data_IF_952563630797
#
_entry.id   IF_952563630797
#
_cell.length_a   1.000
_cell.length_b   1.000
_cell.length_c   1.000
_cell.angle_alpha   90.00
_cell.angle_beta   90.00
_cell.angle_gamma   90.00
#
_symmetry.space_group_name_H-M   'P 1'
#
loop_
_entity.id
_entity.type
_entity.pdbx_description
1 polymer ?
#
# COMPACT_ATOMS: atom_id res chain seq x y z
N UNK A 1 -18.10 -6.47 -3.05
CA UNK A 1 -17.94 -6.40 -4.54
C UNK A 1 -19.14 -7.26 -5.71
N UNK A 2 -19.09 -7.25 -6.61
CA UNK A 2 -19.96 -7.30 -8.05
C UNK A 2 -19.07 -9.15 -8.40
N UNK A 3 -19.36 -10.24 -8.74
CA UNK A 3 -18.55 -11.12 -9.99
C UNK A 3 -19.34 -10.59 -11.04
N UNK A 4 -18.59 -11.12 -12.37
CA UNK A 4 -18.82 -11.37 -13.97
C UNK A 4 -19.74 -11.87 -14.19
N UNK A 5 -20.07 -13.24 -13.40
CA UNK A 5 -20.92 -14.17 -13.29
C UNK A 5 -21.70 -14.14 -12.04
N UNK A 6 -23.00 -13.34 -12.04
CA UNK A 6 -24.24 -13.71 -10.88
C UNK A 6 -23.79 -14.72 -10.04
N UNK A 7 -24.11 -15.35 -8.64
CA UNK A 7 -24.14 -15.99 -7.86
C UNK A 7 -25.38 -16.93 -8.29
N UNK A 8 -25.16 -18.38 -8.25
CA UNK A 8 -26.43 -19.33 -8.58
C UNK A 8 -27.09 -19.99 -7.71
N UNK A 9 -28.11 -19.97 -7.65
CA UNK A 9 -28.43 -21.52 -6.57
C UNK A 9 -28.71 -22.52 -7.11
N UNK A 10 -28.33 -23.81 -6.81
CA UNK A 10 -28.61 -25.03 -7.62
C UNK A 10 -28.81 -25.93 -6.19
N UNK A 11 -29.95 -26.57 -6.07
CA UNK A 11 -30.18 -27.78 -5.33
C UNK A 11 -30.20 -27.09 -3.38
N UNK A 12 -30.03 -25.55 -3.46
CA UNK A 12 -30.73 -24.96 -1.76
C UNK A 12 -29.44 -24.69 -1.09
N UNK A 13 -28.40 -24.53 -2.06
CA UNK A 13 -26.91 -24.04 -2.39
C UNK A 13 -26.47 -22.91 -2.99
N UNK A 14 -25.90 -21.97 -2.66
CA UNK A 14 -25.45 -20.60 -2.98
C UNK A 14 -24.12 -21.34 -3.59
N UNK A 15 -23.74 -21.35 -5.47
CA UNK A 15 -22.42 -20.97 -6.11
C UNK A 15 -21.94 -19.96 -6.29
N UNK A 16 -20.99 -19.21 -6.48
CA UNK A 16 -19.86 -18.22 -6.59
C UNK A 16 -18.73 -18.70 -7.32
N UNK A 17 -18.62 -17.42 -8.97
CA UNK A 17 -17.12 -17.71 -9.23
C UNK A 17 -15.89 -18.27 -8.23
N UNK A 18 -15.27 -19.11 -8.52
CA UNK A 18 -14.15 -19.69 -7.82
C UNK A 18 -13.46 -18.46 -7.74
N UNK A 19 -12.71 -17.86 -8.75
CA UNK A 19 -11.56 -17.29 -8.52
C UNK A 19 -11.87 -15.90 -8.11
N UNK A 20 -12.95 -15.02 -8.29
CA UNK A 20 -13.61 -14.58 -7.44
C UNK A 20 -13.52 -14.58 -6.09
N UNK A 21 -14.22 -15.91 -5.51
CA UNK A 21 -13.80 -16.05 -4.12
C UNK A 21 -12.98 -16.29 -3.62
N UNK A 22 -11.83 -16.95 -3.96
CA UNK A 22 -10.38 -17.28 -4.20
C UNK A 22 -9.66 -16.13 -3.76
N UNK A 23 -9.37 -15.58 -4.70
CA UNK A 23 -8.89 -14.26 -4.86
C UNK A 23 -9.35 -13.33 -3.76
N UNK A 24 -10.40 -13.16 -3.55
CA UNK A 24 -10.80 -12.60 -2.31
C UNK A 24 -10.79 -12.89 -0.89
N UNK A 25 -10.93 -14.14 -1.01
CA UNK A 25 -10.46 -14.39 0.43
C UNK A 25 -8.56 -14.64 0.41
N UNK A 26 -7.77 -14.10 -0.50
CA UNK A 26 -6.65 -14.42 -0.57
C UNK A 26 -5.72 -15.55 -0.86
N UNK A 27 -6.61 -16.45 -1.75
CA UNK A 27 -5.74 -17.81 -2.31
C UNK A 27 -5.45 -17.45 -3.48
N UNK A 28 -4.33 -17.86 -3.90
CA UNK A 28 -4.07 -18.20 -5.37
C UNK A 28 -4.83 -19.19 -5.76
N UNK A 29 -5.10 -19.15 -6.94
CA UNK A 29 -6.46 -20.04 -7.43
C UNK A 29 -5.86 -20.27 -8.96
N UNK A 30 -6.02 -21.55 -9.69
CA UNK A 30 -6.11 -22.47 -10.86
C UNK A 30 -7.11 -22.84 -11.32
N UNK A 31 -7.04 -22.95 -12.20
CA UNK A 31 -7.82 -24.12 -13.07
C UNK A 31 -6.78 -24.60 -14.29
N UNK A 32 -7.23 -26.06 -14.43
CA UNK A 32 -6.94 -27.30 -15.13
C UNK A 32 -8.10 -27.26 -16.04
N UNK A 33 -7.70 -26.86 -17.47
CA UNK A 33 -8.77 -27.50 -18.57
C UNK A 33 -8.81 -29.11 -18.89
N UNK A 34 -8.06 -29.68 -18.43
CA UNK A 34 -7.78 -30.66 -18.84
C UNK A 34 -8.36 -31.72 -18.07
N UNK A 35 -7.86 -31.06 -16.53
CA UNK A 35 -8.65 -32.30 -15.48
C UNK A 35 -9.70 -31.66 -15.32
N UNK A 36 -10.11 -30.93 -15.64
CA UNK A 36 -11.56 -30.02 -15.54
C UNK A 36 -11.35 -29.65 -13.67
N UNK A 37 -10.25 -29.33 -13.28
CA UNK A 37 -9.87 -28.84 -11.63
C UNK A 37 -9.77 -28.01 -11.14
N UNK A 38 -10.04 -27.45 -10.07
CA UNK A 38 -9.85 -26.10 -9.73
C UNK A 38 -8.68 -26.72 -8.20
N UNK A 39 -7.52 -26.20 -8.38
CA UNK A 39 -6.71 -25.84 -6.73
C UNK A 39 -6.68 -24.46 -6.54
N UNK A 40 -7.04 -24.14 -5.16
CA UNK A 40 -6.74 -23.34 -4.75
C UNK A 40 -6.14 -23.11 -3.24
N UNK A 41 -5.43 -22.17 -2.69
CA UNK A 41 -3.90 -22.33 -2.13
C UNK A 41 -4.09 -21.38 -1.46
N UNK A 42 -3.92 -20.69 0.13
CA UNK A 42 -4.05 -20.25 1.17
C UNK A 42 -2.75 -20.56 2.45
N UNK A 43 -1.68 -20.41 2.54
CA UNK A 43 -0.88 -20.48 3.54
C UNK A 43 -0.59 -22.25 3.71
N UNK A 44 -1.42 -22.90 4.52
CA UNK A 44 -0.78 -24.38 4.29
C UNK A 44 -2.03 -25.05 4.16
N UNK A 45 -3.32 -24.31 3.50
CA UNK A 45 -4.45 -25.17 3.07
C UNK A 45 -4.67 -25.33 2.17
N UNK A 46 -4.55 -26.22 0.87
CA UNK A 46 -4.67 -26.30 -0.28
C UNK A 46 -6.05 -26.90 -0.68
N UNK A 47 -7.06 -26.53 -1.17
CA UNK A 47 -8.44 -26.93 -2.13
C UNK A 47 -8.27 -27.85 -3.37
N UNK A 48 -8.39 -28.55 -3.49
CA UNK A 48 -8.68 -29.38 -4.97
C UNK A 48 -10.34 -30.00 -4.62
N UNK A 49 -10.75 -29.41 -6.23
CA UNK A 49 -11.92 -29.65 -6.69
C UNK A 49 -12.44 -30.20 -8.30
N UNK A 50 -12.59 -31.22 -8.66
CA UNK A 50 -13.40 -31.68 -10.11
C UNK A 50 -14.57 -31.18 -10.50
N UNK A 51 -14.79 -30.59 -11.61
CA UNK A 51 -16.47 -29.90 -11.84
C UNK A 51 -16.88 -31.25 -12.14
N UNK A 52 -18.20 -31.42 -11.60
CA UNK A 52 -18.99 -32.77 -11.40
C UNK A 52 -19.07 -33.62 -10.47
N UNK A 53 -18.11 -33.62 -9.70
CA UNK A 53 -17.72 -34.29 -8.49
C UNK A 53 -18.07 -33.58 -7.47
N UNK A 54 -18.90 -34.59 -6.84
CA UNK A 54 -19.12 -34.40 -5.35
C UNK A 54 -17.67 -34.65 -4.10
N UNK A 55 -16.79 -34.68 -4.28
CA UNK A 55 -15.43 -35.12 -3.78
C UNK A 55 -15.15 -33.79 -4.16
N UNK A 56 -14.51 -33.23 -2.86
CA UNK A 56 -13.53 -32.30 -2.68
C UNK A 56 -12.15 -32.51 -1.95
N UNK A 57 -10.92 -32.20 -1.53
CA UNK A 57 -9.92 -32.90 -0.91
C UNK A 57 -9.30 -31.22 -0.22
N UNK A 58 -9.38 -31.04 0.81
CA UNK A 58 -8.30 -29.78 2.13
C UNK A 58 -7.75 -30.96 2.30
N UNK A 59 -6.24 -30.28 1.70
CA UNK A 59 -4.45 -31.09 2.37
C UNK A 59 -4.73 -32.49 2.26
N UNK A 60 -5.47 -32.84 1.27
CA UNK A 60 -5.33 -34.27 0.51
C UNK A 60 -6.16 -35.55 1.30
N UNK A 61 -7.13 -34.39 1.87
CA UNK A 61 -7.94 -35.02 2.85
C UNK A 61 -9.27 -34.96 2.16
N UNK A 62 -10.19 -36.07 2.27
CA UNK A 62 -11.31 -35.58 1.42
C UNK A 62 -12.29 -35.34 2.04
N UNK A 63 -13.09 -34.67 1.13
CA UNK A 63 -14.23 -33.51 1.85
C UNK A 63 -15.82 -33.82 0.97
N UNK A 64 -16.97 -34.07 1.18
CA UNK A 64 -18.29 -34.43 0.82
C UNK A 64 -18.89 -33.06 0.52
N UNK A 65 -19.09 -32.37 -1.05
CA UNK A 65 -19.92 -31.46 -1.34
C UNK A 65 -21.35 -31.73 -1.08
N UNK A 66 -22.30 -30.70 -0.72
CA UNK A 66 -23.57 -30.75 -0.51
C UNK A 66 -24.02 -30.66 -1.99
N UNK A 67 -23.20 -29.99 -2.72
CA UNK A 67 -23.76 -29.80 -4.42
C UNK A 67 -22.74 -29.59 -5.16
N UNK A 68 -22.53 -30.15 -6.47
CA UNK A 68 -21.42 -30.12 -7.44
C UNK A 68 -20.66 -28.98 -7.91
N UNK A 69 -19.51 -28.45 -8.10
CA UNK A 69 -19.41 -27.26 -8.72
C UNK A 69 -19.30 -27.41 -10.38
N UNK A 70 -19.97 -26.32 -10.96
CA UNK A 70 -20.53 -26.19 -12.08
C UNK A 70 -20.08 -25.53 -12.67
N UNK A 71 -20.01 -25.19 -14.22
CA UNK A 71 -19.48 -24.56 -15.67
C UNK A 71 -21.12 -23.85 -15.68
N UNK A 72 -20.88 -22.28 -15.36
CA UNK A 72 -22.30 -21.39 -15.74
C UNK A 72 -21.80 -20.26 -16.92
N UNK A 73 -22.41 -20.29 -17.92
CA UNK A 73 -21.48 -18.47 -18.92
C UNK A 73 -19.91 -18.70 -18.49
N UNK A 74 -19.14 -20.02 -19.12
CA UNK A 74 -17.57 -20.32 -19.06
C UNK A 74 -17.03 -19.92 -17.97
N UNK A 75 -17.68 -19.59 -16.68
CA UNK A 75 -17.24 -19.27 -15.03
C UNK A 75 -17.51 -20.93 -14.36
N UNK A 76 -16.81 -21.27 -13.98
CA UNK A 76 -16.22 -22.35 -13.13
C UNK A 76 -17.31 -21.78 -11.56
N UNK A 77 -18.14 -22.33 -11.02
CA UNK A 77 -18.75 -22.17 -9.78
C UNK A 77 -18.64 -23.10 -8.70
N UNK A 78 -18.54 -22.26 -7.45
CA UNK A 78 -17.78 -23.40 -6.42
C UNK A 78 -19.18 -23.54 -5.16
N UNK A 79 -19.47 -24.19 -4.64
CA UNK A 79 -20.38 -24.31 -3.42
C UNK A 79 -19.98 -22.94 -1.95
N UNK A 80 -20.16 -21.96 -2.25
CA UNK A 80 -19.86 -21.08 -1.26
C UNK A 80 -19.20 -21.30 0.10
N UNK A 81 -20.16 -21.99 0.71
CA UNK A 81 -20.04 -22.64 1.98
C UNK A 81 -18.76 -23.31 2.11
N UNK A 82 -18.51 -24.52 1.70
CA UNK A 82 -17.32 -25.70 1.71
C UNK A 82 -16.18 -24.57 1.39
N UNK A 83 -16.24 -23.59 0.31
CA UNK A 83 -15.12 -23.15 -0.14
C UNK A 83 -14.10 -22.29 0.66
N UNK A 84 -15.45 -21.45 1.02
CA UNK A 84 -15.24 -20.41 2.22
C UNK A 84 -14.56 -21.18 3.81
N UNK A 85 -15.46 -21.66 4.00
CA UNK A 85 -15.05 -22.82 5.16
C UNK A 85 -13.88 -23.31 5.29
N UNK A 86 -13.39 -24.22 4.22
CA UNK A 86 -11.88 -24.34 3.69
C UNK A 86 -10.83 -23.30 4.34
N UNK A 87 -10.98 -22.12 4.08
CA UNK A 87 -10.04 -21.00 4.10
C UNK A 87 -10.85 -20.26 5.45
N UNK A 88 -10.97 -20.93 6.60
CA UNK A 88 -11.58 -20.10 7.55
C UNK A 88 -12.65 -19.19 7.25
N UNK A 89 -13.21 -19.08 6.69
CA UNK A 89 -14.04 -18.00 6.49
C UNK A 89 -15.66 -18.46 7.44
N UNK A 90 -16.56 -17.83 7.88
CA UNK A 90 -17.75 -17.83 8.18
C UNK A 90 -18.54 -17.74 7.22
N UNK A 91 -19.95 -18.27 6.99
CA UNK A 91 -20.59 -18.24 6.01
C UNK A 91 -22.25 -18.37 6.53
N UNK A 92 -22.80 -16.49 6.48
CA UNK A 92 -24.14 -16.19 7.01
C UNK A 92 -25.15 -16.47 5.48
N UNK A 93 -26.05 -16.73 5.86
CA UNK A 93 -27.06 -16.61 4.47
C UNK A 93 -28.63 -15.49 4.94
N UNK A 94 -28.45 -14.09 4.73
CA UNK A 94 -29.56 -13.04 4.98
C UNK A 94 -30.72 -13.46 3.88
N UNK A 95 -31.91 -13.78 4.26
CA UNK A 95 -33.03 -14.65 3.15
C UNK A 95 -33.64 -12.85 3.09
N UNK A 96 -33.65 -12.10 4.32
CA UNK A 96 -34.46 -10.51 3.35
C UNK A 96 -33.78 -9.99 2.57
N UNK A 97 -32.10 -9.96 2.86
CA UNK A 97 -31.58 -9.29 1.68
C UNK A 97 -31.17 -9.83 0.58
N UNK A 98 -31.75 -11.24 0.42
CA UNK A 98 -30.70 -12.62 -0.39
C UNK A 98 -29.54 -12.37 -0.19
N UNK A 99 -28.99 -11.93 0.68
CA UNK A 99 -27.23 -11.77 0.55
C UNK A 99 -26.38 -12.89 1.16
N UNK A 100 -25.37 -13.48 0.71
CA UNK A 100 -24.24 -14.31 1.32
C UNK A 100 -23.11 -13.40 2.54
N UNK A 101 -23.26 -12.97 3.39
CA UNK A 101 -22.00 -12.80 4.49
C UNK A 101 -20.47 -13.69 4.45
N UNK A 102 -19.45 -13.03 4.01
CA UNK A 102 -18.27 -13.80 4.57
C UNK A 102 -17.67 -12.82 5.67
N UNK A 103 -17.63 -13.82 6.43
CA UNK A 103 -16.56 -13.42 7.52
C UNK A 103 -15.10 -14.00 7.61
N UNK A 104 -14.21 -13.64 7.50
CA UNK A 104 -12.79 -14.48 7.65
C UNK A 104 -12.69 -14.27 9.13
N UNK A 105 -12.33 -15.17 9.63
CA UNK A 105 -12.43 -15.80 11.34
C UNK A 105 -11.04 -15.16 11.74
N UNK A 106 -9.94 -15.32 11.18
CA UNK A 106 -8.70 -14.39 11.51
C UNK A 106 -8.50 -13.10 10.90
N UNK A 107 -9.84 -12.07 10.58
CA UNK A 107 -9.61 -11.03 9.74
C UNK A 107 -9.17 -11.11 8.26
N UNK A 108 -8.84 -9.88 7.65
CA UNK A 108 -8.66 -10.00 6.34
C UNK A 108 -7.13 -9.96 6.95
N UNK A 109 -5.75 -9.87 5.66
CA UNK A 109 -4.63 -9.85 6.38
C UNK A 109 -4.51 -9.20 4.85
N UNK A 110 -3.87 -8.13 4.92
CA UNK A 110 -3.18 -6.86 4.11
C UNK A 110 -1.29 -6.87 4.37
N UNK A 111 -1.04 -6.18 2.93
CA UNK A 111 0.40 -5.51 3.50
C UNK A 111 0.49 -3.94 3.50
N UNK A 112 0.90 -4.20 4.92
CA UNK A 112 1.34 -2.87 5.82
C UNK A 112 2.69 -2.42 5.34
N UNK A 113 3.11 -1.35 4.73
CA UNK A 113 4.15 -1.31 4.64
C UNK A 113 4.48 0.26 5.66
N UNK A 114 5.69 0.67 6.67
CA UNK A 114 5.93 1.76 7.33
C UNK A 114 6.74 2.72 6.73
N UNK A 115 6.88 4.01 6.19
CA UNK A 115 8.14 4.57 5.95
C UNK A 115 8.84 5.02 6.99
N UNK A 116 10.01 4.51 7.07
CA UNK A 116 10.85 4.90 8.62
C UNK A 116 12.38 5.77 8.48
N UNK A 117 12.42 6.85 8.74
CA UNK A 117 13.04 7.85 8.91
C UNK A 117 13.97 7.41 10.34
N UNK A 118 15.14 8.12 10.04
CA UNK A 118 15.74 8.45 11.74
C UNK A 118 15.14 8.54 13.07
N UNK A 119 14.18 9.57 12.84
CA UNK A 119 12.92 9.89 13.98
C UNK A 119 12.22 8.57 14.25
N UNK A 120 12.33 7.77 13.45
CA UNK A 120 11.22 7.08 13.54
C UNK A 120 11.30 5.51 14.58
N UNK A 121 12.03 5.45 15.01
CA UNK A 121 12.51 4.49 15.83
C UNK A 121 11.64 4.25 17.08
N UNK A 122 10.95 4.74 17.89
CA UNK A 122 10.08 4.47 19.05
C UNK A 122 8.82 4.09 18.39
N UNK A 123 8.11 5.05 17.21
CA UNK A 123 7.11 4.65 16.82
C UNK A 123 7.18 3.11 16.18
N UNK A 124 8.00 2.96 15.38
CA UNK A 124 8.20 1.97 15.06
C UNK A 124 8.30 0.71 15.85
N UNK A 125 9.08 0.86 17.09
CA UNK A 125 9.31 -0.55 17.90
C UNK A 125 7.61 -0.67 18.71
N UNK A 126 6.97 0.61 19.28
CA UNK A 126 5.13 0.32 19.96
C UNK A 126 4.32 -0.47 18.52
N UNK A 127 4.98 -1.15 17.45
CA UNK A 127 4.09 -0.90 15.82
C UNK A 127 4.89 -2.20 15.19
N UNK A 128 5.82 -2.88 15.91
CA UNK A 128 6.04 -4.17 15.11
C UNK A 128 4.92 -4.99 15.06
N UNK A 129 4.19 -5.27 15.19
CA UNK A 129 3.09 -6.07 15.44
C UNK A 129 2.07 -5.72 14.17
N UNK A 130 2.05 -4.46 13.92
CA UNK A 130 1.23 -3.91 12.97
C UNK A 130 1.99 -3.70 11.24
N UNK A 131 3.24 -3.86 11.25
CA UNK A 131 4.29 -4.01 9.83
C UNK A 131 4.09 -5.23 9.48
N UNK A 132 3.85 -5.47 7.67
CA UNK A 132 4.22 -6.07 7.23
C UNK A 132 6.01 -5.84 6.89
N UNK A 133 6.46 -4.81 6.16
CA UNK A 133 7.61 -4.17 5.90
C UNK A 133 7.77 -2.92 6.59
N UNK A 134 9.26 -2.45 6.42
CA UNK A 134 9.61 -1.05 6.38
C UNK A 134 10.61 -0.69 5.60
N UNK A 135 10.42 0.75 4.91
CA UNK A 135 11.40 1.31 3.92
C UNK A 135 12.07 2.14 4.53
N UNK A 136 13.12 1.48 5.17
CA UNK A 136 13.88 2.52 5.28
C UNK A 136 15.13 3.65 4.58
N UNK A 137 14.30 5.32 4.65
CA UNK A 137 15.01 6.73 4.27
C UNK A 137 16.27 7.11 4.42
N UNK A 138 17.14 6.07 4.27
CA UNK A 138 18.69 5.95 4.20
C UNK A 138 19.35 6.65 2.93
N UNK A 139 19.07 6.32 2.14
CA UNK A 139 19.82 6.19 0.66
C UNK A 139 19.25 7.46 -0.17
N UNK A 140 20.32 8.12 -0.37
CA UNK A 140 20.13 9.02 -2.15
C UNK A 140 21.45 9.06 -2.95
N UNK A 141 21.52 10.25 -3.66
CA UNK A 141 22.52 10.17 -4.90
C UNK A 141 23.23 11.29 -4.15
N UNK A 142 24.86 11.19 -4.50
CA UNK A 142 26.00 12.41 -4.63
C UNK A 142 25.60 13.31 -5.81
N UNK A 143 26.13 14.47 -5.81
CA UNK A 143 26.78 14.84 -7.34
C UNK A 143 26.92 14.42 -8.28
N UNK A 144 27.75 13.12 -8.17
CA UNK A 144 27.83 12.42 -9.74
C UNK A 144 27.09 11.28 -9.77
N UNK A 145 26.12 11.70 -9.24
CA UNK A 145 24.81 10.16 -9.05
C UNK A 145 25.56 9.04 -8.43
N UNK A 146 26.12 8.45 -7.42
CA UNK A 146 26.99 7.75 -6.59
C UNK A 146 25.71 7.39 -5.36
N UNK A 147 25.63 6.18 -4.95
CA UNK A 147 24.66 6.03 -4.17
C UNK A 147 25.23 6.36 -2.91
N UNK A 148 24.54 6.94 -2.04
CA UNK A 148 25.51 7.81 -0.49
C UNK A 148 23.75 7.46 0.79
N UNK A 149 24.84 7.59 2.01
CA UNK A 149 23.55 6.97 2.96
C UNK A 149 23.55 8.18 3.61
N UNK A 150 24.01 9.29 3.25
CA UNK A 150 23.88 10.82 4.45
C UNK A 150 23.34 12.21 3.20
N UNK A 151 22.85 12.79 3.39
CA UNK A 151 22.26 13.87 3.26
C UNK A 151 21.52 14.45 3.97
N UNK A 152 22.28 15.88 5.16
CA UNK A 152 21.45 16.52 6.50
C UNK A 152 20.27 16.96 5.81
N UNK A 153 20.21 17.63 4.43
CA UNK A 153 19.72 19.22 3.91
C UNK A 153 18.12 18.27 3.69
N UNK A 154 17.95 16.99 3.24
CA UNK A 154 16.61 16.21 2.47
C UNK A 154 16.33 14.99 3.97
N UNK A 155 17.47 15.05 5.42
CA UNK A 155 16.93 14.21 6.26
C UNK A 155 17.16 12.72 6.46
N UNK A 156 18.62 12.66 5.36
CA UNK A 156 18.91 11.27 4.76
C UNK A 156 19.89 10.58 5.60
N UNK A 157 19.92 9.70 6.62
CA UNK A 157 21.10 9.66 7.55
C UNK A 157 20.54 8.00 7.57
N UNK A 158 21.82 7.37 7.30
CA UNK A 158 21.76 5.79 7.86
C UNK A 158 22.41 6.13 9.19
N UNK A 159 21.48 5.74 10.31
CA UNK A 159 22.21 6.03 12.04
C UNK A 159 22.83 4.62 12.11
N UNK A 160 24.37 4.96 13.16
CA UNK A 160 24.68 4.24 14.05
C UNK A 160 24.49 2.99 14.38
N UNK A 161 23.23 3.17 14.55
CA UNK A 161 22.75 1.93 15.71
C UNK A 161 21.33 1.36 14.62
N UNK A 162 21.45 1.60 13.23
CA UNK A 162 20.62 1.43 12.42
C UNK A 162 20.55 -0.59 12.23
N UNK A 163 21.28 -1.41 12.94
CA UNK A 163 21.37 -2.83 13.38
C UNK A 163 20.17 -3.27 14.43
N UNK A 164 19.35 -1.76 15.15
CA UNK A 164 18.50 -2.40 15.96
C UNK A 164 17.24 -2.45 14.60
N UNK A 165 17.11 -1.63 14.31
CA UNK A 165 16.16 -1.70 13.63
C UNK A 165 16.20 -3.42 12.89
N UNK A 166 17.23 -3.60 12.24
CA UNK A 166 17.22 -5.24 11.28
C UNK A 166 16.70 -6.08 12.40
N UNK A 167 17.40 -5.92 13.63
CA UNK A 167 17.23 -7.22 14.70
C UNK A 167 15.61 -7.38 15.43
N UNK A 168 15.07 -5.69 15.53
CA UNK A 168 13.69 -5.62 15.35
C UNK A 168 12.47 -6.50 14.74
N UNK A 169 12.65 -6.00 13.37
CA UNK A 169 12.57 -6.51 12.29
C UNK A 169 12.56 -8.03 12.07
N UNK A 170 13.39 -8.27 11.90
CA UNK A 170 13.64 -10.00 11.84
C UNK A 170 12.81 -10.67 12.56
N UNK A 171 13.29 -10.12 14.04
CA UNK A 171 12.59 -10.95 15.25
C UNK A 171 10.94 -11.02 15.08
N UNK A 172 10.31 -9.76 14.45
CA UNK A 172 8.78 -9.74 14.22
C UNK A 172 8.79 -10.45 12.61
N UNK A 173 9.32 -10.73 11.92
CA UNK A 173 8.74 -11.06 10.34
C UNK A 173 8.53 -9.96 9.46
N UNK A 174 8.98 -8.72 9.87
CA UNK A 174 9.10 -7.75 9.25
C UNK A 174 10.29 -8.03 8.02
N UNK A 175 9.53 -7.47 6.89
CA UNK A 175 10.25 -7.63 5.59
C UNK A 175 11.38 -6.08 5.77
N UNK A 176 12.47 -5.92 5.43
CA UNK A 176 13.51 -4.67 5.14
C UNK A 176 13.61 -4.14 3.94
N UNK A 177 13.53 -2.97 3.33
CA UNK A 177 13.69 -2.33 2.17
C UNK A 177 14.58 -0.82 2.25
N UNK A 178 15.41 -1.23 1.50
CA UNK A 178 16.55 -0.15 1.43
C UNK A 178 15.64 0.75 0.66
N UNK A 179 14.96 2.21 1.16
CA UNK A 179 14.89 3.26 0.39
C UNK A 179 15.86 4.18 -0.47
N UNK A 180 15.99 3.86 -1.43
CA UNK A 180 16.56 4.85 -2.08
C UNK A 180 15.49 6.52 -3.21
N UNK A 181 16.06 7.71 -2.05
CA UNK A 181 15.13 8.78 -2.71
C UNK A 181 15.97 9.14 -3.30
N UNK A 182 15.45 10.15 -4.40
CA UNK A 182 16.25 11.17 -5.19
C UNK A 182 15.19 12.42 -6.18
N UNK A 183 15.20 13.58 -5.52
CA UNK A 183 14.22 14.66 -6.73
C UNK A 183 14.64 15.53 -6.98
N UNK A 184 16.67 15.64 -7.11
CA UNK A 184 16.73 16.32 -7.99
C UNK A 184 16.69 15.79 -9.60
N UNK A 185 16.08 16.89 -10.75
CA UNK A 185 16.16 16.57 -11.81
C UNK A 185 17.14 16.40 -13.17
N UNK A 186 17.36 17.31 -12.28
CA UNK A 186 19.28 17.32 -12.97
C UNK A 186 19.76 15.87 -12.54
N UNK A 187 20.58 15.63 -11.29
CA UNK A 187 21.07 14.66 -10.91
C UNK A 187 20.03 12.94 -11.75
N UNK A 188 18.87 13.13 -11.56
CA UNK A 188 17.99 12.09 -11.91
C UNK A 188 18.30 11.34 -13.82
N UNK A 189 18.23 13.44 -14.60
CA UNK A 189 18.86 13.03 -15.80
C UNK A 189 20.03 12.58 -15.82
N UNK A 190 21.24 12.79 -15.42
CA UNK A 190 22.18 12.47 -15.69
C UNK A 190 22.80 10.64 -15.33
N UNK A 191 22.28 10.61 -14.29
CA UNK A 191 22.35 8.95 -13.55
C UNK A 191 21.59 8.07 -14.64
N UNK A 192 19.91 8.78 -15.19
CA UNK A 192 19.48 7.82 -16.18
C UNK A 192 19.97 8.20 -17.59
N UNK A 193 20.98 9.02 -18.01
CA UNK A 193 21.26 9.20 -19.40
C UNK A 193 21.54 8.17 -20.13
N UNK A 194 22.62 7.48 -19.48
CA UNK A 194 23.32 6.19 -20.62
C UNK A 194 23.14 5.25 -19.97
N UNK A 195 23.62 3.81 -20.84
CA UNK A 195 23.56 2.61 -19.81
C UNK A 195 24.27 2.48 -18.96
N UNK A 196 25.73 2.72 -18.81
CA UNK A 196 27.12 2.70 -18.53
C UNK A 196 26.60 3.35 -16.92
N UNK A 197 25.87 4.57 -17.42
CA UNK A 197 25.45 5.45 -15.74
C UNK A 197 24.35 4.54 -14.78
N UNK A 198 23.26 3.90 -15.64
CA UNK A 198 22.28 3.30 -14.95
C UNK A 198 23.06 2.16 -14.56
N UNK A 199 23.57 1.18 -15.21
CA UNK A 199 24.39 -0.02 -14.59
C UNK A 199 25.25 0.06 -13.61
N UNK A 200 26.30 1.13 -13.50
CA UNK A 200 26.66 2.29 -12.15
C UNK A 200 25.79 1.99 -10.95
N UNK A 201 24.83 3.09 -11.30
CA UNK A 201 23.97 2.95 -10.03
C UNK A 201 23.25 1.53 -9.81
N UNK A 202 22.78 0.44 -10.66
CA UNK A 202 22.57 -0.77 -10.17
C UNK A 202 23.29 -1.38 -9.32
N UNK A 203 24.37 -1.39 -9.85
CA UNK A 203 25.48 -2.20 -9.15
C UNK A 203 25.99 -1.81 -7.74
N UNK A 204 25.60 -0.64 -7.37
CA UNK A 204 25.81 -0.18 -5.89
C UNK A 204 24.67 -0.49 -5.37
N UNK A 205 23.54 0.04 -5.74
CA UNK A 205 22.21 -0.81 -5.34
C UNK A 205 22.01 -2.47 -5.14
N UNK A 206 22.32 -2.57 -5.88
CA UNK A 206 22.25 -4.35 -5.70
C UNK A 206 23.43 -4.79 -4.42
N UNK A 207 24.43 -4.30 -4.91
CA UNK A 207 25.85 -4.48 -3.86
C UNK A 207 25.47 -4.23 -2.10
N UNK A 208 24.90 -2.76 -2.03
CA UNK A 208 24.11 -2.83 -1.00
C UNK A 208 23.04 -3.32 -0.21
N UNK A 209 22.15 -3.60 -1.23
CA UNK A 209 20.58 -4.67 -0.87
C UNK A 209 21.38 -6.14 -0.06
N UNK A 210 22.36 -6.24 -1.25
CA UNK A 210 23.13 -7.88 -0.84
C UNK A 210 24.02 -7.89 -0.13
N UNK A 211 24.90 -7.06 0.75
CA UNK A 211 25.59 -6.86 1.73
C UNK A 211 25.12 -6.81 3.26
N UNK A 212 24.43 -5.50 2.69
CA UNK A 212 23.72 -5.09 4.37
C UNK A 212 22.37 -6.44 4.57
N UNK A 213 22.28 -7.03 3.45
CA UNK A 213 21.31 -8.36 4.04
C UNK A 213 19.63 -7.51 4.11
N UNK A 214 19.08 -6.40 3.34
CA UNK A 214 17.65 -6.24 2.87
C UNK A 214 17.19 -7.67 1.82
N UNK A 215 16.00 -7.41 2.11
CA UNK A 215 14.38 -8.24 1.17
C UNK A 215 14.84 -7.44 -0.29
N UNK A 216 15.06 -6.21 0.28
CA UNK A 216 14.97 -5.59 -1.46
C UNK A 216 14.95 -3.79 -1.25
N UNK A 217 14.67 -3.17 -2.39
CA UNK A 217 14.91 -1.98 -2.35
C UNK A 217 13.47 -1.28 -2.61
N UNK A 218 13.73 0.11 -1.99
CA UNK A 218 12.50 1.20 -2.85
C UNK A 218 12.79 2.10 -3.28
N UNK A 219 12.74 2.28 -4.66
CA UNK A 219 13.11 3.31 -5.43
C UNK A 219 12.37 4.83 -5.42
N UNK A 220 12.25 5.68 -5.02
CA UNK A 220 11.47 6.71 -4.81
C UNK A 220 12.13 7.95 -4.87
N UNK A 221 12.18 7.91 -6.70
CA UNK A 221 12.40 8.71 -7.92
C UNK A 221 11.41 9.64 -7.90
N UNK A 222 11.68 11.21 -7.66
CA UNK A 222 10.41 12.28 -8.01
C UNK A 222 11.14 13.54 -8.49
N UNK A 223 10.25 13.76 -9.25
CA UNK A 223 10.32 14.75 -10.36
C UNK A 223 11.17 14.76 -11.89
N UNK A 224 10.84 13.31 -12.05
CA UNK A 224 11.44 12.86 -13.33
C UNK A 224 11.10 13.12 -14.48
N UNK A 225 11.81 13.83 -15.28
CA UNK A 225 11.43 14.54 -16.74
C UNK A 225 10.56 14.37 -17.57
N UNK A 226 9.74 14.40 -18.37
CA UNK A 226 9.02 13.82 -19.60
C UNK A 226 10.22 13.15 -20.82
N UNK A 227 11.05 13.62 -20.82
CA UNK A 227 12.10 12.98 -21.30
C UNK A 227 13.08 11.89 -21.62
N UNK A 228 13.09 11.81 -19.85
CA UNK A 228 13.91 10.56 -19.52
C UNK A 228 12.85 9.29 -19.22
N UNK A 229 11.77 9.89 -19.79
CA UNK A 229 10.88 8.26 -19.46
C UNK A 229 11.33 6.81 -19.80
N UNK A 230 12.25 7.01 -20.77
CA UNK A 230 12.15 5.25 -21.70
C UNK A 230 14.02 5.30 -20.80
N UNK A 231 14.77 5.78 -20.44
CA UNK A 231 15.26 5.90 -19.84
C UNK A 231 15.50 4.94 -18.24
N UNK A 232 14.52 5.89 -17.54
CA UNK A 232 13.96 5.21 -16.19
C UNK A 232 13.40 4.31 -16.41
N UNK A 233 12.50 3.80 -17.07
CA UNK A 233 12.14 2.33 -17.46
C UNK A 233 13.05 1.11 -18.05
N UNK A 234 13.95 1.81 -18.52
CA UNK A 234 15.05 0.82 -18.68
C UNK A 234 16.21 0.78 -17.59
N UNK A 235 15.99 1.58 -16.52
CA UNK A 235 16.62 1.58 -15.25
C UNK A 235 15.46 0.61 -14.46
N UNK A 236 14.80 0.62 -14.20
CA UNK A 236 14.18 -0.42 -13.35
C UNK A 236 13.61 -1.56 -13.84
N UNK A 237 13.78 -1.79 -15.16
CA UNK A 237 13.96 -3.58 -15.72
C UNK A 237 14.96 -3.80 -15.71
N UNK A 238 16.38 -3.53 -15.77
CA UNK A 238 17.30 -4.07 -14.92
C UNK A 238 17.62 -4.23 -13.88
N UNK A 239 17.32 -3.36 -13.20
CA UNK A 239 17.49 -3.27 -11.58
C UNK A 239 16.30 -4.05 -11.04
N UNK A 240 14.82 -4.71 -11.62
CA UNK A 240 14.83 -5.32 -11.59
C UNK A 240 15.07 -6.82 -11.72
N UNK A 241 15.44 -7.00 -12.74
CA UNK A 241 16.61 -8.38 -13.44
C UNK A 241 17.76 -8.77 -12.37
N UNK A 242 18.49 -7.84 -11.94
CA UNK A 242 19.47 -7.94 -11.39
C UNK A 242 19.08 -8.38 -9.78
N UNK A 243 18.08 -7.70 -9.33
CA UNK A 243 17.72 -7.89 -7.37
C UNK A 243 16.94 -9.27 -7.61
N UNK A 244 16.06 -9.60 -8.43
CA UNK A 244 15.71 -11.03 -8.73
C UNK A 244 16.33 -11.85 -9.07
N UNK A 245 17.49 -11.96 -9.75
CA UNK A 245 18.94 -12.67 -9.73
C UNK A 245 19.38 -13.13 -8.50
N UNK A 246 19.35 -12.43 -7.49
CA UNK A 246 19.49 -12.27 -6.08
C UNK A 246 18.58 -12.83 -4.90
N UNK A 247 17.20 -13.24 -5.32
CA UNK A 247 16.00 -13.33 -4.73
C UNK A 247 15.90 -12.09 -3.47
N UNK A 248 16.14 -10.91 -4.23
CA UNK A 248 15.85 -9.33 -3.80
C UNK A 248 14.45 -8.83 -4.54
N UNK A 249 13.83 -8.32 -3.53
CA UNK A 249 12.42 -7.50 -4.12
C UNK A 249 13.08 -6.27 -4.63
N UNK A 250 11.71 -5.63 -5.69
CA UNK A 250 12.15 -4.31 -6.14
C UNK A 250 10.42 -3.73 -5.85
N UNK A 251 10.18 -2.61 -5.02
CA UNK A 251 9.06 -1.89 -5.10
C UNK A 251 9.72 -0.14 -5.44
N UNK A 252 8.41 0.30 -6.03
CA UNK A 252 8.42 1.23 -6.80
C UNK A 252 7.35 2.61 -6.04
N UNK A 253 8.13 4.05 -5.66
CA UNK A 253 6.83 4.88 -5.29
C UNK A 253 6.82 5.95 -6.52
N UNK A 254 5.48 5.61 -6.85
CA UNK A 254 4.56 6.09 -8.01
C UNK A 254 4.07 7.38 -7.51
N UNK A 255 4.45 8.49 -8.24
CA UNK A 255 3.52 9.77 -7.84
C UNK A 255 1.88 9.58 -8.26
N UNK A 256 1.07 9.90 -8.06
CA UNK A 256 -0.45 9.97 -8.39
C UNK A 256 -0.98 10.18 -9.55
N UNK A 257 -1.48 9.95 -10.19
CA UNK A 257 -2.03 9.99 -11.64
C UNK A 257 -3.63 9.81 -11.50
N UNK A 258 -4.29 10.35 -12.47
CA UNK A 258 -5.63 9.68 -12.76
C UNK A 258 -6.14 9.87 -14.35
N UNK A 259 -7.26 9.46 -14.89
CA UNK A 259 -7.21 9.88 -16.24
C UNK A 259 -7.93 11.15 -16.51
N UNK A 260 -8.11 12.11 -15.64
CA UNK A 260 -8.70 13.18 -15.73
C UNK A 260 -6.86 14.34 -15.89
N UNK A 261 -6.36 13.92 -15.27
CA UNK A 261 -4.83 14.78 -14.83
C UNK A 261 -3.76 13.48 -14.97
N UNK A 262 -2.58 14.08 -15.95
CA UNK A 262 -0.85 13.10 -15.61
C UNK A 262 0.00 14.63 -15.34
N UNK A 263 0.43 14.90 -14.18
CA UNK A 263 1.29 15.49 -14.26
C UNK A 263 2.79 15.27 -14.51
N UNK A 264 2.57 13.59 -14.46
CA UNK A 264 4.30 13.08 -14.22
C UNK A 264 4.54 11.76 -15.44
N UNK A 265 4.44 12.43 -16.81
CA UNK A 265 4.28 11.42 -17.63
C UNK A 265 5.39 10.97 -18.07
N UNK A 266 6.79 11.12 -17.22
CA UNK A 266 7.75 10.01 -17.26
C UNK A 266 7.28 8.66 -16.22
N UNK A 267 6.58 8.32 -15.41
CA UNK A 267 5.98 7.53 -15.24
C UNK A 267 4.73 6.51 -15.32
N UNK A 268 5.63 5.77 -16.49
CA UNK A 268 4.82 4.71 -16.90
C UNK A 268 4.29 3.40 -16.17
N UNK A 269 3.17 3.18 -15.62
CA UNK A 269 2.58 2.60 -14.58
C UNK A 269 2.45 1.67 -15.43
N UNK A 270 2.30 1.15 -16.36
CA UNK A 270 2.27 -0.45 -16.94
C UNK A 270 3.73 -1.25 -17.00
N UNK A 271 4.52 -0.42 -17.67
CA UNK A 271 5.82 -0.74 -17.83
C UNK A 271 6.38 -1.18 -16.18
N UNK A 272 6.21 0.22 -15.65
CA UNK A 272 6.41 -0.18 -14.16
C UNK A 272 6.35 -0.87 -12.65
N UNK A 273 4.79 -1.21 -13.03
CA UNK A 273 4.18 -2.30 -12.42
C UNK A 273 4.00 -3.40 -12.67
N UNK A 274 4.67 -3.81 -14.11
CA UNK A 274 5.38 -4.85 -14.68
C UNK A 274 6.51 -5.21 -14.19
N UNK A 275 7.49 -4.82 -14.34
CA UNK A 275 8.73 -4.84 -13.09
C UNK A 275 8.66 -4.39 -12.25
N UNK A 276 8.13 -4.94 -11.21
CA UNK A 276 8.71 -4.55 -9.56
C UNK A 276 7.33 -5.70 -9.23
N UNK A 277 8.04 -5.63 -7.85
CA UNK A 277 7.04 -6.46 -7.12
C UNK A 277 5.97 -6.05 -6.54
N UNK A 278 6.15 -4.80 -6.20
CA UNK A 278 4.73 -3.83 -6.23
C UNK A 278 5.29 -2.58 -6.24
N UNK A 279 4.13 -1.33 -6.29
CA UNK A 279 3.97 0.07 -5.92
C UNK A 279 3.75 0.37 -5.35
N UNK A 280 3.92 1.58 -4.56
CA UNK A 280 3.49 2.22 -3.49
C UNK A 280 2.91 3.57 -4.34
N UNK A 281 1.41 3.95 -4.28
CA UNK A 281 1.04 5.14 -4.90
C UNK A 281 0.90 6.19 -3.39
N UNK A 282 1.76 7.09 -4.09
CA UNK A 282 1.44 8.39 -3.47
C UNK A 282 0.56 9.25 -2.97
N UNK A 283 -0.71 9.19 -3.14
CA UNK A 283 -1.99 9.70 -3.23
C UNK A 283 -2.25 10.40 -1.70
N UNK A 284 -1.26 11.10 -2.00
CA UNK A 284 -1.41 12.16 -1.50
C UNK A 284 -0.92 13.51 -1.68
N UNK A 285 -1.05 14.87 -0.92
CA UNK A 285 -0.02 16.04 -1.21
C UNK A 285 -0.88 16.33 -2.63
N UNK A 286 -2.28 16.58 -3.41
CA UNK A 286 -2.89 17.01 -4.49
C UNK A 286 -2.37 18.73 -4.80
N UNK A 287 -2.59 19.21 -3.49
CA UNK A 287 -1.74 20.72 -3.79
C UNK A 287 -3.03 21.44 -4.25
N UNK A 288 -4.35 21.10 -3.89
CA UNK A 288 -5.24 22.02 -4.84
C UNK A 288 -4.86 24.09 -4.78
N UNK A 289 -5.53 24.15 -5.61
CA UNK A 289 -5.19 26.42 -5.63
C UNK A 289 -5.16 27.26 -4.42
N UNK A 290 -6.51 26.58 -3.54
CA UNK A 290 -6.41 27.23 -2.21
C UNK A 290 -6.64 25.80 -1.19
N UNK A 291 -6.65 27.03 -0.05
CA UNK A 291 -6.83 25.32 1.10
C UNK A 291 -7.50 24.26 0.92
N UNK A 292 -7.65 23.37 1.50
CA UNK A 292 -8.42 22.09 0.90
C UNK A 292 -7.99 20.79 1.22
N UNK A 293 -8.55 19.81 0.66
CA UNK A 293 -8.15 18.79 1.59
C UNK A 293 -7.37 17.84 0.51
N UNK A 294 -5.96 17.20 1.08
CA UNK A 294 -4.56 17.04 0.37
C UNK A 294 -4.75 15.22 -0.19
N UNK A 295 -5.72 14.45 0.45
CA UNK A 295 -5.32 13.15 0.40
C UNK A 295 -7.35 12.67 0.45
N UNK A 296 -8.35 13.81 0.39
CA UNK A 296 -9.76 13.20 0.61
C UNK A 296 -9.70 11.32 -0.43
N UNK A 297 -11.02 10.73 0.37
CA UNK A 297 -11.13 9.41 -0.20
C UNK A 297 -11.66 9.45 -1.92
N UNK A 298 -12.30 10.62 -1.99
CA UNK A 298 -13.35 11.03 -3.64
C UNK A 298 -11.67 11.11 -4.25
N UNK A 299 -10.66 12.12 -4.04
CA UNK A 299 -9.18 12.06 -5.18
C UNK A 299 -8.80 10.76 -5.00
N UNK A 300 -8.75 10.34 -3.83
CA UNK A 300 -7.43 9.03 -3.50
C UNK A 300 -8.77 7.69 -4.67
N UNK A 301 -9.76 7.69 -4.63
CA UNK A 301 -10.14 6.58 -5.52
C UNK A 301 -10.20 6.72 -6.82
N UNK A 302 -9.86 8.10 -6.87
CA UNK A 302 -9.45 8.48 -8.76
C UNK A 302 -8.24 8.01 -9.23
N UNK A 303 -7.39 8.04 -7.95
CA UNK A 303 -6.07 7.69 -8.52
C UNK A 303 -5.55 6.08 -8.55
N UNK A 304 -6.53 5.47 -7.29
CA UNK A 304 -6.21 4.29 -7.33
C UNK A 304 -7.06 3.49 -8.74
N UNK A 305 -8.18 3.89 -9.08
CA UNK A 305 -8.94 3.29 -10.32
C UNK A 305 -8.07 3.57 -11.85
N UNK A 306 -7.31 4.70 -11.31
CA UNK A 306 -6.53 4.86 -12.89
C UNK A 306 -5.10 3.96 -12.74
N UNK A 307 -4.64 3.95 -10.85
CA UNK A 307 -3.54 2.52 -11.02
C UNK A 307 -4.39 1.13 -11.89
N UNK A 308 -5.44 0.65 -11.16
CA UNK A 308 -5.59 -0.83 -11.27
C UNK A 308 -6.29 -1.11 -12.32
N UNK A 309 -6.43 -0.31 -13.10
CA UNK A 309 -6.67 -0.51 -14.90
C UNK A 309 -5.53 -0.87 -15.16
N UNK A 310 -4.12 -0.21 -15.06
CA UNK A 310 -3.06 -0.32 -15.39
C UNK A 310 -1.53 -1.26 -14.90
N UNK A 311 -1.79 -1.65 -13.50
CA UNK A 311 -1.43 -2.71 -12.86
C UNK A 311 -2.18 -3.32 -12.24
N UNK A 312 -1.94 -5.01 -11.89
CA UNK A 312 -2.54 -5.67 -11.06
C UNK A 312 -2.76 -5.27 -9.62
N UNK A 313 -4.31 -5.46 -9.34
CA UNK A 313 -4.39 -5.22 -7.98
C UNK A 313 -3.54 -5.13 -6.75
N UNK A 314 -2.58 -6.55 -6.80
CA UNK A 314 -2.39 -7.20 -5.86
C UNK A 314 -0.75 -7.02 -5.97
N UNK A 315 -0.70 -6.26 -6.94
CA UNK A 315 0.93 -5.29 -6.93
C UNK A 315 0.58 -3.56 -6.50
N UNK A 316 -0.24 -3.10 -6.31
CA UNK A 316 -0.97 -2.15 -5.65
C UNK A 316 -0.35 -1.85 -4.32
N UNK A 317 0.01 -1.07 -3.37
CA UNK A 317 -0.17 -0.48 -2.17
C UNK A 317 -0.22 1.21 -2.27
N UNK A 318 -1.47 1.05 -1.79
CA UNK A 318 -2.04 2.80 -0.90
C UNK A 318 -1.31 3.43 -0.14
N UNK A 319 -0.54 4.26 -0.48
CA UNK A 319 0.07 5.35 0.30
C UNK A 319 -0.66 6.28 1.08
N UNK A 320 -0.78 6.29 2.66
CA UNK A 320 -1.23 6.93 3.40
C UNK A 320 -0.74 8.16 3.77
N UNK A 321 -0.64 9.79 3.54
CA UNK A 321 0.03 10.47 4.49
C UNK A 321 -0.68 11.10 5.06
N UNK A 322 -0.26 10.21 6.83
CA UNK A 322 -0.91 10.56 7.83
C UNK A 322 -0.45 11.75 8.56
N UNK A 323 -0.93 12.97 7.90
CA UNK A 323 -0.62 14.35 8.28
C UNK A 323 -1.59 15.64 7.62
N UNK A 324 -1.36 16.53 7.82
CA UNK A 324 -2.37 17.50 7.51
C UNK A 324 -1.52 18.69 6.75
N UNK A 325 -1.83 19.66 6.02
CA UNK A 325 -1.21 21.14 6.53
C UNK A 325 -2.25 22.61 6.83
N UNK A 326 -1.80 23.62 7.45
CA UNK A 326 -2.25 24.84 7.82
C UNK A 326 -2.01 25.62 6.79
N UNK A 327 -2.53 26.79 6.67
CA UNK A 327 -2.66 28.02 5.54
C UNK A 327 -2.39 29.13 6.80
N UNK A 328 -1.44 30.26 6.67
CA UNK A 328 -1.58 31.66 6.85
C UNK A 328 -1.00 32.40 5.85
N UNK A 329 -1.22 33.27 5.73
CA UNK A 329 -0.51 34.69 5.53
C UNK A 329 0.64 34.54 4.25
N UNK A 330 0.00 33.48 3.38
CA UNK A 330 0.57 33.17 1.78
C UNK A 330 1.64 31.50 2.53
N UNK A 331 1.31 31.19 3.69
CA UNK A 331 2.14 30.32 4.07
C UNK A 331 1.56 28.98 4.23
N UNK A 332 2.51 27.70 4.21
CA UNK A 332 1.92 26.76 4.29
C UNK A 332 2.76 25.96 5.62
N UNK A 333 2.19 25.49 6.49
CA UNK A 333 2.54 24.52 7.63
C UNK A 333 1.79 23.35 7.56
N UNK A 334 3.55 22.41 7.98
CA UNK A 334 2.85 20.81 8.62
C UNK A 334 1.84 20.61 9.42
N UNK A 335 0.83 19.38 9.40
CA UNK A 335 -0.30 19.80 10.70
C UNK A 335 0.11 18.11 10.98
N UNK A 336 0.30 17.48 12.54
CA UNK A 336 0.03 16.50 13.18
C UNK A 336 -0.83 16.32 13.71
N UNK A 337 -1.22 15.03 13.99
CA UNK A 337 -2.66 15.04 15.65
C UNK A 337 -2.15 15.11 16.69
N UNK A 338 -1.20 14.84 17.38
CA UNK A 338 -0.44 15.01 18.09
C UNK A 338 1.06 15.22 18.28
N UNK A 339 1.26 16.07 19.06
CA UNK A 339 2.79 16.39 19.59
C UNK A 339 3.97 15.28 19.86
N UNK A 340 4.80 15.13 19.63
CA UNK A 340 5.94 14.38 19.05
C UNK A 340 7.10 15.43 19.62
N UNK A 341 8.25 14.51 19.64
CA UNK A 341 9.64 14.54 19.44
C UNK A 341 9.88 15.52 18.43
N UNK A 342 9.77 15.84 17.11
CA UNK A 342 10.38 16.20 16.05
C UNK A 342 10.25 17.98 16.56
N UNK A 343 11.42 18.67 16.01
CA UNK A 343 11.75 19.96 16.21
C UNK A 343 11.52 20.34 14.88
N UNK A 344 10.63 20.58 13.97
CA UNK A 344 10.58 21.57 12.43
C UNK A 344 10.56 22.58 12.66
N UNK A 345 10.59 24.02 12.05
CA UNK A 345 10.13 25.21 12.40
C UNK A 345 8.78 25.40 11.94
N UNK A 346 7.98 24.60 10.74
CA UNK A 346 7.00 24.83 10.05
C UNK A 346 5.76 23.90 10.65
N UNK A 347 6.10 22.64 11.88
CA UNK A 347 4.85 21.92 12.12
C UNK A 347 3.73 22.92 12.58
N UNK A 348 2.46 22.11 13.05
CA UNK A 348 1.75 22.34 14.50
C UNK A 348 0.93 21.41 14.85
N UNK A 349 0.86 21.31 16.12
CA UNK A 349 -0.13 19.85 16.29
C UNK A 349 -1.28 20.35 16.79
N UNK A 350 -2.58 19.16 16.33
CA UNK A 350 -3.88 19.47 16.34
C UNK A 350 -4.38 19.82 18.38
N UNK A 351 -3.39 18.44 18.74
CA UNK A 351 -3.85 18.60 20.08
C UNK A 351 -3.59 19.97 21.35
N UNK A 352 -2.46 20.33 20.66
CA UNK A 352 -1.77 21.57 21.39
C UNK A 352 -2.48 23.33 20.52
N UNK A 353 -3.28 23.22 19.06
CA UNK A 353 -3.85 23.81 18.48
C UNK A 353 -5.48 24.27 19.53
N UNK A 354 -5.74 22.96 19.40
CA UNK A 354 -7.08 22.83 21.05
C UNK A 354 -6.66 23.50 22.09
N UNK A 355 -5.70 22.94 22.66
CA UNK A 355 -5.80 23.21 24.09
C UNK A 355 -5.57 24.71 24.61
N UNK A 356 -4.38 25.39 23.30
CA UNK A 356 -3.89 26.88 23.23
C UNK A 356 -5.42 27.86 22.73
N UNK A 357 -6.17 27.45 21.28
CA UNK A 357 -6.65 28.29 20.73
C UNK A 357 -8.04 28.24 20.63
N UNK A 358 -8.28 26.68 21.62
CA UNK A 358 -9.82 26.12 21.17
C UNK A 358 -10.51 25.75 19.98
N UNK A 359 -9.38 25.64 18.84
CA UNK A 359 -9.21 24.70 17.42
C UNK A 359 -10.69 23.85 17.59
N UNK A 360 -11.28 23.97 16.59
CA UNK A 360 -12.37 22.80 16.66
C UNK A 360 -12.33 22.35 15.33
N UNK A 361 -12.59 20.53 15.25
CA UNK A 361 -12.13 20.40 13.68
C UNK A 361 -13.70 19.56 13.76
N UNK A 362 -14.01 19.67 12.05
CA UNK A 362 -14.85 18.87 11.67
C UNK A 362 -14.46 17.77 10.15
N UNK A 363 -15.71 17.56 9.99
CA UNK A 363 -15.13 16.13 8.72
C UNK A 363 -15.49 16.78 8.07
N UNK A 364 -15.53 16.95 6.83
CA UNK A 364 -16.07 16.79 5.35
C UNK A 364 -16.10 15.45 4.91
N UNK A 365 -17.49 15.79 4.41
CA UNK A 365 -18.46 14.75 4.22
C UNK A 365 -17.74 13.95 2.63
N UNK A 366 -17.12 14.44 1.52
CA UNK A 366 -17.19 14.80 0.63
C UNK A 366 -15.39 13.70 0.21
N UNK A 367 -14.70 14.50 0.72
CA UNK A 367 -13.20 13.96 1.33
C UNK A 367 -13.10 13.38 2.47
N UNK A 368 -14.07 13.29 3.51
CA UNK A 368 -13.57 12.66 5.08
C UNK A 368 -12.31 13.01 5.46
N UNK A 369 -11.56 13.74 5.09
CA UNK A 369 -10.70 15.04 5.96
C UNK A 369 -11.40 15.89 6.89
N UNK A 370 -10.15 15.53 7.97
CA UNK A 370 -10.80 16.87 8.79
C UNK A 370 -10.58 18.31 8.62
N UNK A 371 -10.75 19.25 9.08
CA UNK A 371 -10.79 20.52 8.31
C UNK A 371 -11.33 21.39 9.72
N UNK A 372 -10.98 22.74 10.24
CA UNK A 372 -11.17 23.73 10.98
C UNK A 372 -10.28 24.69 10.87
N UNK A 373 -10.22 25.78 11.59
CA UNK A 373 -9.75 27.34 11.64
C UNK A 373 -9.76 27.68 13.50
N UNK A 374 -8.46 28.40 13.07
CA UNK A 374 -8.23 29.15 14.54
C UNK A 374 -7.93 30.48 14.53
N UNK A 375 -7.83 31.17 15.19
CA UNK A 375 -7.23 32.21 15.21
C UNK A 375 -5.64 32.52 16.11
N UNK A 376 -4.25 32.64 15.77
CA UNK A 376 -3.41 33.09 17.14
C UNK A 376 -3.55 33.71 17.72
N UNK A 377 -2.59 34.50 18.86
CA UNK A 377 -2.92 35.25 20.23
C UNK A 377 -2.35 36.80 18.88
N UNK A 378 -2.11 36.78 18.26
CA UNK A 378 -1.70 37.92 16.87
C UNK A 378 -2.74 38.17 16.19
N UNK A 379 -4.18 37.21 16.05
CA UNK A 379 -5.18 37.47 15.59
C UNK A 379 -4.57 36.82 13.67
N UNK A 380 -4.12 36.47 13.74
CA UNK A 380 -3.39 35.71 11.91
C UNK A 380 -4.64 34.16 11.93
N UNK A 381 -5.31 34.56 11.10
CA UNK A 381 -6.20 32.96 10.97
C UNK A 381 -5.36 32.15 10.33
N UNK A 382 -5.26 30.55 10.39
CA UNK A 382 -5.07 29.45 9.87
C UNK A 382 -6.48 29.30 9.60
N UNK A 383 -6.31 28.31 8.59
CA UNK A 383 -7.18 27.35 8.03
C UNK A 383 -6.54 25.72 8.15
N UNK A 384 -7.15 24.91 8.44
CA UNK A 384 -6.56 23.49 8.41
C UNK A 384 -7.07 22.33 7.71
N UNK A 385 -6.26 21.53 6.97
CA UNK A 385 -6.84 20.09 6.64
C UNK A 385 -5.75 19.38 6.81
N UNK A 386 -6.59 17.90 7.29
CA UNK A 386 -5.69 16.80 8.40
C UNK A 386 -6.75 15.51 7.76
N UNK A 387 -5.44 14.23 7.46
CA UNK A 387 -6.22 12.96 8.03
C UNK A 387 -6.84 12.62 8.73
N UNK A 388 -8.13 12.48 8.75
CA UNK A 388 -8.92 11.66 10.24
C UNK A 388 -9.01 10.47 10.21
N UNK A 389 -9.09 9.86 11.42
CA UNK A 389 -9.59 8.26 11.44
C UNK A 389 -10.37 7.58 10.37
N UNK A 390 -11.74 8.69 9.88
CA UNK A 390 -13.15 8.13 8.97
C UNK A 390 -12.39 8.04 7.48
N UNK A 391 -11.17 8.78 7.46
CA UNK A 391 -10.48 8.87 5.97
C UNK A 391 -9.68 7.89 5.77
N UNK A 392 -9.00 7.80 6.94
CA UNK A 392 -7.95 6.41 6.89
C UNK A 392 -8.60 5.31 6.96
N UNK A 393 -10.11 4.97 7.69
CA UNK A 393 -11.04 3.67 7.38
C UNK A 393 -11.50 3.48 5.72
N UNK A 394 -12.05 4.86 5.54
CA UNK A 394 -12.41 4.94 4.07
C UNK A 394 -11.44 4.10 2.70
N UNK A 395 -10.03 4.27 2.90
CA UNK A 395 -9.22 4.37 2.66
C UNK A 395 -8.73 2.66 2.78
N UNK A 396 -8.85 2.10 3.64
CA UNK A 396 -8.66 0.60 4.26
C UNK A 396 -9.78 0.09 3.36
N UNK A 397 -10.97 0.48 3.45
CA UNK A 397 -11.94 -0.40 2.89
C UNK A 397 -11.90 -0.61 1.23
N UNK A 398 -11.54 0.96 0.67
CA UNK A 398 -11.35 0.98 -0.64
C UNK A 398 -10.07 0.08 -0.81
N UNK A 399 -9.26 -0.35 -0.30
CA UNK A 399 -8.20 -1.07 -0.13
C UNK A 399 -8.51 -2.55 -0.79
N UNK A 400 -9.18 -2.81 0.59
CA UNK A 400 -10.12 -4.31 0.36
C UNK A 400 -11.06 -3.96 -0.89
N UNK A 401 -11.85 -3.25 -0.88
CA UNK A 401 -12.88 -3.29 -1.91
C UNK A 401 -12.23 -3.31 -3.50
N UNK A 402 -10.93 -2.94 -3.72
CA UNK A 402 -10.01 -2.74 -5.17
C UNK A 402 -9.33 -4.29 -5.38
N UNK A 403 -9.67 -4.96 -4.19
CA UNK A 403 -8.15 -6.38 -3.57
C UNK A 403 -6.72 -5.91 -4.06
N UNK A 404 -6.64 -4.78 -4.20
CA UNK A 404 -5.54 -3.88 -3.33
C UNK A 404 -3.89 -4.95 -2.73
N UNK A 405 -2.71 -4.80 -2.59
CA UNK A 405 -1.91 -5.73 -1.94
C UNK A 405 -2.12 -5.04 -0.53
N UNK A 406 -2.08 -3.99 -0.35
CA UNK A 406 -2.36 -3.17 1.43
C UNK A 406 -2.15 -1.58 0.94
N UNK A 407 -1.40 -1.30 2.13
CA UNK A 407 -1.52 0.32 2.13
C UNK A 407 0.01 0.60 2.89
N UNK A 408 0.24 1.85 2.26
CA UNK A 408 1.92 2.18 3.34
C UNK A 408 1.21 3.56 3.83
N UNK A 409 2.42 3.56 5.37
CA UNK A 409 1.94 5.01 5.66
C UNK A 409 3.39 5.54 5.89
N UNK A 410 2.71 6.74 5.29
CA UNK A 410 4.14 8.20 5.10
C UNK A 410 3.74 8.61 6.04
N UNK A 411 4.12 8.93 7.46
CA UNK A 411 5.37 8.18 8.07
C UNK A 411 5.25 7.60 9.13
N UNK A 412 6.26 6.47 9.84
CA UNK A 412 6.45 6.23 10.83
C UNK A 412 7.31 7.59 12.00
N UNK A 413 6.49 7.83 12.77
CA UNK A 413 6.45 8.71 13.70
C UNK A 413 6.03 9.76 13.77
N UNK A 414 4.83 9.60 12.63
CA UNK A 414 3.57 10.79 12.78
C UNK A 414 2.34 10.06 13.02
N UNK A 415 2.16 8.54 13.36
CA UNK A 415 1.15 7.90 13.52
C UNK A 415 1.06 7.89 14.71
N UNK A 416 -0.77 7.64 15.62
CA UNK A 416 -0.78 8.01 16.60
C UNK A 416 -1.87 6.42 16.55
N UNK A 417 -2.60 6.24 18.15
CA UNK A 417 -3.47 5.09 17.94
C UNK A 417 -4.40 5.30 17.40
N UNK A 418 -4.74 6.27 16.81
CA UNK A 418 -6.13 6.62 16.13
C UNK A 418 -6.09 6.27 14.70
N UNK A 419 -4.81 6.13 14.60
CA UNK A 419 -4.23 5.39 12.72
C UNK A 419 -4.34 4.38 12.74
N UNK A 420 -3.77 3.65 13.99
CA UNK A 420 -4.10 2.07 13.78
C UNK A 420 -5.18 0.95 13.89
N UNK A 421 -5.84 1.84 14.89
CA UNK A 421 -6.69 1.57 15.57
C UNK A 421 -8.20 1.74 14.15
N UNK A 422 -8.19 2.29 13.21
CA UNK A 422 -8.80 2.47 12.12
C UNK A 422 -8.39 1.65 11.19
N UNK A 423 -6.76 1.31 11.05
CA UNK A 423 -6.51 0.48 9.67
C UNK A 423 -6.34 -1.05 10.53
N UNK A 424 -6.89 -1.28 12.03
CA UNK A 424 -7.09 -2.75 12.55
C UNK A 424 -8.18 -2.93 12.65
N UNK A 425 -9.08 -1.77 12.35
CA UNK A 425 -10.65 -2.15 11.88
C UNK A 425 -10.95 -3.07 10.58
N UNK A 426 -9.83 -3.00 9.89
CA UNK A 426 -9.79 -3.01 8.40
C UNK A 426 -9.23 -4.56 8.56
N UNK A 427 -8.04 -4.62 9.01
CA UNK A 427 -6.89 -5.71 8.28
C UNK A 427 -6.03 -6.04 9.20
N UNK A 428 -5.49 -6.64 9.67
CA UNK A 428 -4.24 -7.33 10.27
C UNK A 428 -3.29 -7.37 8.97
N UNK A 429 -2.17 -6.87 9.85
CA UNK A 429 -0.42 -6.67 9.12
C UNK A 429 -0.05 -8.66 8.43
N UNK A 430 -0.21 -8.61 7.01
CA UNK A 430 0.34 -10.08 6.72
C UNK A 430 1.95 -9.90 6.50
N UNK A 431 2.43 -10.97 7.46
CA UNK A 431 3.56 -11.15 8.17
C UNK A 431 4.11 -12.02 6.64
#
# INVERSE_FOLDING_TARGET
MKPDVPPTMKSGRVLVPFRFLGENLGAYVNWDEKTRTITAVKGSTKVILRIGDRTAYINGNQVKLDVTATIVKGRTLVPIRFFCEAFNAAVDWNSAKNAVYITLKDGIAKHILGYYYSSSYEDFIKNLDKLSSVATKWYTLDENGNLVDYDNSRYIMKPQDYNLVFEAARKNGIKIYALVFESDRARLSQVLSTQQNRQALIDQIVKEVVEENYDGVNIDFEYIKAEDRENFNSFIKDLYSALKSKNKSLNISLPAKTEKQDWWPAYDYEMLGKYSDFVVLMAYDRSPSTPGPQAGIDWTREVVEYAVKRISPQKVVLGIGYYGYAWANGQRYTVLEKKNQMTYSKILFIDELKSKYGLKMSLDSNSLMAYGSFKDENGVSYEIWAESSASVDAKCKMAIEKGLKGIAVWRLGYTTDNFWNAVYGNFRAAK
#
